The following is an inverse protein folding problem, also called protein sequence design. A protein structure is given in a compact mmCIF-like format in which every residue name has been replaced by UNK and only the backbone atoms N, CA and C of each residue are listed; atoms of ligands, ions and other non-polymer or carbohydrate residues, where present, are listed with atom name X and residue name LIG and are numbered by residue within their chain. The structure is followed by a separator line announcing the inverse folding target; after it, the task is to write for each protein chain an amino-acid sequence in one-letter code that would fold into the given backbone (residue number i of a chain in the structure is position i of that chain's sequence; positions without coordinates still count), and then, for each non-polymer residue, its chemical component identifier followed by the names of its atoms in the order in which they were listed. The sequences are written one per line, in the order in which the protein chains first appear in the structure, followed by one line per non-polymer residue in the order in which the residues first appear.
data_IF_237773479655
#
_entry.id   IF_237773479655
#
_cell.length_a   1.000
_cell.length_b   1.000
_cell.length_c   1.000
_cell.angle_alpha   90.00
_cell.angle_beta   90.00
_cell.angle_gamma   90.00
#
_symmetry.space_group_name_H-M   'P 1'
#
loop_
_entity.id
_entity.type
_entity.pdbx_description
1 polymer ?
#
# COMPACT_ATOMS: atom_id res chain seq x y z
N UNK A 1 6.83 -5.77 2.04
CA UNK A 1 7.52 -4.95 2.55
C UNK A 1 7.72 -3.63 3.21
N UNK A 2 8.19 -3.70 4.49
CA UNK A 2 7.29 -2.42 5.69
C UNK A 2 8.31 -1.22 5.04
N UNK A 3 6.50 -0.15 5.56
CA UNK A 3 7.47 1.23 5.46
C UNK A 3 8.09 1.71 6.67
N UNK A 4 9.11 2.59 5.96
CA UNK A 4 9.76 3.71 6.66
C UNK A 4 9.76 2.68 8.27
N UNK A 5 10.55 2.56 8.95
CA UNK A 5 10.77 2.19 10.18
C UNK A 5 12.08 3.61 11.01
N UNK A 6 10.97 4.04 12.27
CA UNK A 6 11.64 4.95 12.97
C UNK A 6 12.37 4.28 13.81
N UNK A 7 13.85 4.26 14.48
CA UNK A 7 13.94 3.45 15.44
C UNK A 7 15.52 4.78 16.30
N UNK A 8 15.47 4.12 17.91
CA UNK A 8 16.30 4.91 18.36
C UNK A 8 17.65 4.09 18.67
N UNK A 9 18.72 4.58 17.90
CA UNK A 9 19.82 4.37 18.43
C UNK A 9 21.01 5.42 19.07
N UNK A 10 20.90 5.28 20.68
CA UNK A 10 21.55 6.00 21.14
C UNK A 10 20.97 7.34 21.52
N UNK A 11 21.85 8.56 20.95
CA UNK A 11 21.19 9.67 21.29
C UNK A 11 20.33 10.26 19.73
N UNK A 12 20.12 9.42 18.94
CA UNK A 12 20.13 9.36 17.59
C UNK A 12 18.86 8.63 17.11
N UNK A 13 17.86 9.72 16.37
CA UNK A 13 16.28 8.89 15.71
C UNK A 13 16.98 8.89 14.38
N UNK A 14 16.49 7.45 13.85
CA UNK A 14 16.89 6.80 12.56
C UNK A 14 15.72 6.69 11.81
N UNK A 15 15.50 7.22 10.71
CA UNK A 15 14.66 7.14 9.80
C UNK A 15 14.87 5.58 8.93
N UNK A 16 14.95 4.89 8.85
CA UNK A 16 14.88 4.07 7.78
C UNK A 16 14.08 4.02 6.67
N UNK A 17 13.92 4.30 5.31
CA UNK A 17 13.16 4.34 4.56
C UNK A 17 12.96 2.74 3.82
N UNK A 18 12.07 2.64 2.97
CA UNK A 18 11.70 1.50 2.32
C UNK A 18 13.18 0.82 1.39
N UNK A 19 13.69 1.24 0.97
CA UNK A 19 15.23 1.19 0.45
C UNK A 19 16.12 0.95 1.16
N UNK A 20 15.90 0.69 2.79
CA UNK A 20 16.88 0.50 4.08
C UNK A 20 17.90 1.84 4.18
N UNK A 21 17.63 3.06 3.47
CA UNK A 21 18.57 3.89 3.55
C UNK A 21 17.77 4.96 4.85
N UNK A 22 19.42 5.02 5.82
CA UNK A 22 19.09 5.64 6.81
C UNK A 22 19.23 7.32 7.04
N UNK A 23 18.44 7.98 7.51
CA UNK A 23 19.14 9.46 7.84
C UNK A 23 18.66 9.40 9.53
N UNK A 24 19.62 9.82 9.78
CA UNK A 24 19.85 10.03 11.30
C UNK A 24 20.09 11.50 11.56
N UNK A 25 19.28 11.55 12.64
CA UNK A 25 18.70 12.63 13.05
C UNK A 25 19.01 13.03 15.13
N UNK A 26 20.41 13.44 15.02
CA UNK A 26 20.38 13.88 16.64
C UNK A 26 19.33 14.70 17.46
N UNK A 27 19.19 14.08 18.83
CA UNK A 27 18.41 14.54 19.40
C UNK A 27 18.79 15.33 20.90
N UNK A 28 18.25 16.62 20.87
CA UNK A 28 19.18 17.18 22.32
C UNK A 28 19.62 18.29 21.45
N UNK A 29 20.97 19.47 22.35
CA UNK A 29 21.30 20.02 22.49
C UNK A 29 21.96 19.94 20.25
N UNK A 30 21.68 20.98 19.46
CA UNK A 30 21.77 21.38 18.62
C UNK A 30 21.06 20.06 17.47
N UNK A 31 19.85 19.56 17.75
CA UNK A 31 19.34 18.96 16.62
C UNK A 31 17.21 19.11 17.10
N UNK A 32 16.92 17.60 17.32
CA UNK A 32 15.64 17.60 17.62
C UNK A 32 15.61 17.70 19.28
N UNK A 33 14.50 19.19 19.49
CA UNK A 33 14.21 19.66 21.26
C UNK A 33 13.08 18.94 21.72
N UNK A 34 12.18 19.17 20.44
CA UNK A 34 10.84 18.76 20.97
C UNK A 34 9.69 18.07 19.60
N UNK A 35 8.97 17.25 20.18
CA UNK A 35 7.55 16.86 19.25
C UNK A 35 6.60 17.96 19.20
N UNK A 36 5.55 17.90 18.07
CA UNK A 36 4.95 18.80 17.86
C UNK A 36 3.48 17.39 17.07
N UNK A 37 2.22 17.88 17.62
CA UNK A 37 0.99 16.58 16.57
C UNK A 37 0.35 17.63 16.66
N UNK A 38 0.16 17.40 15.45
CA UNK A 38 -0.82 18.13 14.76
C UNK A 38 -1.98 17.03 14.55
N UNK A 39 -3.17 17.30 14.94
CA UNK A 39 -4.03 17.05 14.81
C UNK A 39 -4.93 16.61 13.81
N UNK A 40 -5.76 15.82 12.58
CA UNK A 40 -5.74 15.50 11.53
C UNK A 40 -7.47 16.99 11.46
N UNK A 41 -7.76 18.06 10.46
CA UNK A 41 -8.04 18.34 10.03
C UNK A 41 -9.44 18.13 10.37
N UNK A 42 -10.08 19.56 10.96
CA UNK A 42 -11.41 18.96 11.57
C UNK A 42 -12.65 18.33 9.89
N UNK A 43 -13.82 17.86 10.41
CA UNK A 43 -14.40 17.36 9.21
C UNK A 43 -15.05 17.54 8.02
N UNK A 44 -15.11 19.16 7.85
CA UNK A 44 -14.88 20.09 6.64
C UNK A 44 -13.66 20.12 5.75
N UNK A 45 -12.59 19.58 6.12
CA UNK A 45 -11.19 19.93 5.23
C UNK A 45 -10.94 18.92 5.31
N UNK A 46 -10.95 17.50 5.75
CA UNK A 46 -10.60 16.28 6.30
C UNK A 46 -10.40 15.57 4.60
N UNK A 47 -11.34 16.31 3.60
CA UNK A 47 -11.41 15.86 2.72
C UNK A 47 -10.48 16.23 1.88
N UNK A 48 -9.91 17.41 1.97
CA UNK A 48 -9.00 18.63 0.88
C UNK A 48 -7.67 18.45 1.25
N UNK A 49 -7.88 17.94 2.83
CA UNK A 49 -5.92 17.37 2.70
C UNK A 49 -5.31 16.15 2.13
N UNK A 50 -4.23 16.33 2.07
CA UNK A 50 -3.27 15.59 1.36
C UNK A 50 -3.60 14.32 1.77
N UNK A 51 -4.11 13.23 1.76
CA UNK A 51 -4.33 11.77 1.57
C UNK A 51 -3.25 10.83 3.08
N UNK A 52 -1.63 11.78 3.06
CA UNK A 52 -1.02 11.59 4.23
C UNK A 52 -1.07 12.11 4.96
N UNK A 53 -1.66 13.57 5.54
CA UNK A 53 -1.80 14.30 6.18
C UNK A 53 -2.98 14.24 7.07
N UNK A 54 -4.03 13.33 6.60
CA UNK A 54 -5.85 12.88 7.12
C UNK A 54 -5.73 12.16 8.64
N UNK A 55 -4.47 11.92 9.08
CA UNK A 55 -4.72 11.14 10.28
C UNK A 55 -4.16 12.06 11.06
N UNK A 56 -3.41 13.14 11.00
CA UNK A 56 -2.65 14.29 11.75
C UNK A 56 -1.11 14.05 11.47
N UNK A 57 -0.14 14.26 12.02
CA UNK A 57 1.24 14.72 11.80
C UNK A 57 1.73 14.79 12.95
N UNK A 58 2.90 14.17 13.05
CA UNK A 58 3.77 14.55 14.15
C UNK A 58 5.28 15.40 13.67
N UNK A 59 5.62 16.82 13.80
CA UNK A 59 6.31 17.72 13.22
C UNK A 59 7.74 17.87 14.70
N UNK A 60 8.66 16.86 14.42
CA UNK A 60 10.19 17.30 15.04
C UNK A 60 10.93 18.59 15.16
N UNK A 61 11.11 19.32 16.28
CA UNK A 61 11.65 20.60 15.79
C UNK A 61 12.49 20.79 17.01
N UNK A 62 13.60 21.93 15.97
CA UNK A 62 14.61 22.48 16.76
C UNK A 62 14.38 23.22 18.06
N UNK A 63 15.42 23.53 18.64
CA UNK A 63 15.49 24.76 19.64
C UNK A 63 15.02 26.17 18.84
N UNK A 64 14.89 26.52 17.51
CA UNK A 64 14.49 27.85 16.76
C UNK A 64 13.02 27.34 16.31
N UNK A 65 11.86 26.40 16.67
CA UNK A 65 10.90 25.91 16.32
C UNK A 65 11.01 25.67 14.71
N UNK A 66 12.41 25.17 14.13
CA UNK A 66 11.93 24.82 12.83
C UNK A 66 11.76 23.43 12.62
N UNK A 67 10.90 23.23 12.03
CA UNK A 67 10.64 21.73 11.57
C UNK A 67 11.80 21.14 11.10
N UNK A 68 12.71 19.89 11.41
CA UNK A 68 13.35 19.21 10.60
C UNK A 68 12.98 18.29 10.23
N UNK A 69 12.21 16.92 10.92
CA UNK A 69 11.23 15.94 10.26
C UNK A 69 9.63 16.49 10.69
N UNK A 70 8.91 15.71 9.42
CA UNK A 70 7.67 15.54 9.04
C UNK A 70 7.00 13.85 9.23
N UNK A 71 6.46 13.63 10.46
CA UNK A 71 5.81 12.30 10.13
C UNK A 71 4.51 12.06 10.03
N UNK A 72 4.10 12.26 8.29
CA UNK A 72 2.53 11.77 8.23
C UNK A 72 2.16 10.47 9.43
N UNK A 73 1.22 10.62 9.79
CA UNK A 73 0.67 9.42 11.05
C UNK A 73 -0.20 8.61 9.96
N UNK A 74 -0.97 8.82 8.80
CA UNK A 74 -0.93 8.06 7.77
C UNK A 74 -0.05 6.57 7.20
N UNK A 75 0.88 7.19 7.10
CA UNK A 75 1.89 6.51 6.84
C UNK A 75 2.37 5.30 7.54
N UNK A 76 2.36 5.34 9.11
CA UNK A 76 2.75 4.68 10.16
C UNK A 76 1.36 4.33 10.91
N UNK A 77 0.67 3.90 10.63
CA UNK A 77 -0.80 3.74 11.17
C UNK A 77 -1.10 2.46 10.00
N UNK A 78 -1.21 1.28 10.76
CA UNK A 78 -1.67 0.44 9.74
C UNK A 78 -2.68 0.33 9.63
N UNK A 79 -3.97 0.93 10.23
CA UNK A 79 -4.80 0.93 9.51
C UNK A 79 -5.29 2.30 8.62
N UNK A 80 -4.57 2.92 8.74
CA UNK A 80 -5.09 4.20 7.21
C UNK A 80 -5.70 3.49 6.39
N UNK A 81 -6.72 4.17 5.74
CA UNK A 81 -7.45 4.26 4.49
C UNK A 81 -8.16 2.71 4.57
N UNK A 82 -8.64 2.09 5.84
CA UNK A 82 -9.25 1.13 6.45
C UNK A 82 -10.40 1.71 7.74
N UNK A 83 -9.53 2.19 8.27
CA UNK A 83 -10.93 3.11 9.52
C UNK A 83 -10.97 4.47 8.94
N UNK A 84 -11.81 5.07 9.20
CA UNK A 84 -12.26 6.46 8.44
C UNK A 84 -11.60 7.59 9.23
N UNK A 85 -11.26 8.31 8.88
CA UNK A 85 -10.27 9.60 10.17
C UNK A 85 -11.41 10.43 11.43
N UNK A 86 -12.90 10.01 11.26
CA UNK A 86 -13.78 10.25 12.31
C UNK A 86 -13.64 9.17 12.46
N UNK A 87 -13.70 8.10 12.71
CA UNK A 87 -13.88 6.84 13.85
C UNK A 87 -12.85 6.86 14.86
N UNK A 88 -11.25 7.45 14.17
CA UNK A 88 -10.21 7.06 15.70
C UNK A 88 -10.23 9.24 15.86
N UNK A 89 -10.48 9.03 17.43
CA UNK A 89 -9.59 9.92 17.78
C UNK A 89 -8.22 10.05 17.66
N UNK A 90 -7.67 11.54 17.40
CA UNK A 90 -6.27 12.00 17.18
C UNK A 90 -5.59 11.36 18.12
N UNK A 91 -5.75 11.51 19.55
CA UNK A 91 -4.62 10.83 20.43
C UNK A 91 -4.61 8.97 19.99
N UNK A 92 -5.94 8.46 19.79
CA UNK A 92 -5.74 6.98 19.45
C UNK A 92 -5.21 7.07 18.08
N UNK A 93 -5.13 7.53 17.66
CA UNK A 93 -4.14 7.51 16.15
C UNK A 93 -2.23 7.68 16.81
N UNK A 94 -2.79 8.83 17.64
CA UNK A 94 -1.05 8.67 17.54
C UNK A 94 -0.24 7.31 18.74
N UNK A 95 -1.43 6.94 19.63
CA UNK A 95 -1.07 5.47 20.57
C UNK A 95 -1.16 4.49 19.63
N UNK A 96 -1.80 3.85 18.48
CA UNK A 96 -2.08 3.45 17.79
C UNK A 96 -0.34 3.27 16.86
N UNK A 97 -0.07 4.10 16.40
CA UNK A 97 1.41 4.54 15.48
C UNK A 97 2.29 4.05 16.64
N UNK A 98 2.31 3.82 17.56
CA UNK A 98 3.37 3.64 18.78
C UNK A 98 4.10 4.94 18.81
N UNK A 99 4.15 5.97 18.45
CA UNK A 99 4.74 7.25 18.05
C UNK A 99 5.06 7.72 19.83
N UNK A 100 4.21 8.15 20.22
CA UNK A 100 3.77 9.06 21.56
C UNK A 100 4.53 8.17 22.59
N UNK A 101 4.74 7.11 22.56
CA UNK A 101 5.94 5.66 23.70
C UNK A 101 7.67 6.05 23.16
N UNK A 102 7.07 6.07 21.62
CA UNK A 102 8.86 6.42 20.98
C UNK A 102 9.14 7.94 21.02
N UNK A 103 8.88 8.66 21.48
CA UNK A 103 8.79 9.94 21.15
C UNK A 103 9.35 10.31 23.26
N UNK A 104 8.46 9.22 23.81
CA UNK A 104 8.67 9.38 25.63
C UNK A 104 10.18 9.19 26.07
N UNK A 105 10.74 7.37 24.85
CA UNK A 105 11.74 6.84 25.36
C UNK A 105 12.52 7.65 24.47
N UNK A 106 12.31 8.48 23.58
CA UNK A 106 13.87 9.64 23.13
C UNK A 106 14.02 10.67 24.32
N UNK A 107 12.88 11.05 25.53
CA UNK A 107 13.38 11.50 26.26
C UNK A 107 12.83 13.11 25.94
N UNK A 108 12.04 13.09 24.40
CA UNK A 108 11.58 14.61 23.92
C UNK A 108 10.04 14.77 24.61
N UNK A 109 9.39 16.35 24.84
CA UNK A 109 8.39 16.61 25.45
C UNK A 109 7.45 16.46 24.17
N UNK A 110 6.53 15.88 24.05
CA UNK A 110 5.14 15.96 23.27
C UNK A 110 4.45 16.96 23.34
N UNK A 111 4.34 17.62 22.61
CA UNK A 111 2.70 18.93 22.69
C UNK A 111 1.82 18.43 21.49
N UNK A 112 0.58 18.98 22.01
CA UNK A 112 -0.16 19.11 20.96
C UNK A 112 -0.86 20.61 20.28
N UNK A 113 -0.81 20.34 19.07
CA UNK A 113 -1.22 21.52 18.52
C UNK A 113 -2.59 22.07 18.35
N UNK A 114 -3.15 23.42 19.05
CA UNK A 114 -4.42 23.64 19.36
C UNK A 114 -4.98 24.21 18.06
N UNK A 115 -4.07 24.14 16.99
CA UNK A 115 -4.24 24.06 15.71
C UNK A 115 -4.21 23.06 14.84
N UNK A 116 -5.48 22.64 14.12
CA UNK A 116 -5.63 21.35 13.64
C UNK A 116 -5.02 21.96 12.07
N UNK A 117 -4.50 23.17 11.57
CA UNK A 117 -4.17 23.81 10.44
C UNK A 117 -2.64 23.12 10.30
N UNK A 118 -2.59 21.54 9.16
CA UNK A 118 -1.75 21.35 8.77
C UNK A 118 -0.31 22.28 7.51
N UNK A 119 -1.20 23.46 7.72
CA UNK A 119 0.29 24.72 7.23
C UNK A 119 -0.13 25.53 7.91
N UNK A 120 1.47 25.96 9.00
CA UNK A 120 1.79 26.99 8.91
C UNK A 120 2.85 27.03 7.49
N UNK A 121 2.18 27.77 6.45
CA UNK A 121 3.30 27.62 5.20
C UNK A 121 4.65 28.41 6.41
N UNK A 122 5.73 27.64 6.46
CA UNK A 122 6.92 28.37 7.71
C UNK A 122 7.16 29.25 6.22
N UNK A 123 6.79 30.51 6.00
CA UNK A 123 7.83 31.33 5.44
C UNK A 123 9.12 31.59 5.71
N UNK A 124 9.27 31.50 7.01
CA UNK A 124 10.57 31.68 7.82
C UNK A 124 11.97 31.27 6.73
N UNK A 125 12.23 30.14 5.94
CA UNK A 125 12.70 29.32 5.86
C UNK A 125 12.74 28.85 4.48
N UNK A 126 13.54 29.37 3.29
CA UNK A 126 13.61 28.38 2.36
C UNK A 126 13.97 26.59 1.82
N UNK A 127 14.14 26.27 3.43
CA UNK A 127 14.79 24.49 3.46
C UNK A 127 13.18 23.72 3.17
N UNK A 128 12.67 22.83 2.52
CA UNK A 128 11.62 22.07 2.90
C UNK A 128 12.00 20.99 4.19
N UNK A 129 10.95 20.52 5.10
CA UNK A 129 11.25 20.00 6.43
C UNK A 129 11.83 18.46 5.78
N UNK A 130 12.62 17.42 6.09
CA UNK A 130 12.49 16.30 5.64
C UNK A 130 10.90 15.33 5.95
N UNK A 131 10.34 14.76 4.86
CA UNK A 131 9.35 14.37 5.47
C UNK A 131 9.22 12.73 5.19
N UNK A 132 9.00 12.10 6.41
CA UNK A 132 9.01 10.59 6.25
C UNK A 132 8.19 10.15 5.09
N UNK A 133 7.84 10.62 4.26
CA UNK A 133 6.83 10.49 3.12
C UNK A 133 7.34 9.41 2.24
N UNK A 134 6.60 8.05 2.07
CA UNK A 134 6.99 7.11 0.81
C UNK A 134 6.55 7.57 -0.48
N UNK A 135 7.61 7.66 -1.12
CA UNK A 135 7.22 7.50 -2.84
C UNK A 135 6.88 5.86 -2.99
N UNK A 136 5.89 5.77 -3.59
CA UNK A 136 5.49 4.32 -4.40
C UNK A 136 6.22 4.03 -5.31
N UNK A 137 6.92 5.01 -6.03
CA UNK A 137 7.52 4.83 -6.93
C UNK A 137 9.15 5.27 -7.07
N UNK A 138 10.27 5.12 -7.42
CA UNK A 138 11.32 5.60 -7.69
C UNK A 138 11.40 6.87 -8.73
N UNK A 139 11.99 7.97 -8.17
CA UNK A 139 12.05 9.53 -8.71
C UNK A 139 12.32 9.13 -10.09
N UNK A 140 13.62 8.53 -10.21
CA UNK A 140 13.76 8.42 -11.88
C UNK A 140 12.42 7.78 -12.63
N UNK A 141 11.54 7.30 -12.29
CA UNK A 141 10.65 6.57 -12.79
C UNK A 141 9.60 7.55 -13.51
N UNK A 142 9.42 8.47 -12.81
CA UNK A 142 8.47 9.56 -13.24
C UNK A 142 9.42 11.09 -13.87
N UNK A 143 10.76 10.97 -14.00
CA UNK A 143 11.61 11.49 -14.38
C UNK A 143 11.70 10.97 -16.05
N UNK A 144 12.20 9.29 -16.14
CA UNK A 144 11.75 8.93 -17.25
C UNK A 144 10.98 9.12 -18.35
N UNK A 145 9.69 8.84 -17.52
CA UNK A 145 8.81 9.24 -18.79
C UNK A 145 8.18 10.53 -18.90
N UNK A 146 8.75 11.52 -18.01
CA UNK A 146 7.97 13.06 -18.41
C UNK A 146 9.99 13.23 -19.58
N UNK A 147 10.63 12.88 -19.41
CA UNK A 147 11.81 13.24 -20.39
C UNK A 147 10.97 12.62 -22.36
N UNK A 148 10.74 10.89 -21.79
CA UNK A 148 9.95 9.95 -22.59
C UNK A 148 9.38 10.88 -23.91
N UNK A 149 8.10 11.27 -22.66
CA UNK A 149 6.85 11.95 -23.31
C UNK A 149 7.38 13.56 -24.28
N UNK A 150 8.14 14.31 -23.60
CA UNK A 150 8.70 15.29 -23.73
C UNK A 150 9.53 15.37 -25.46
N UNK A 151 10.40 14.21 -25.04
CA UNK A 151 11.07 14.04 -26.66
C UNK A 151 10.56 13.59 -27.88
N UNK A 152 9.09 12.80 -27.45
CA UNK A 152 8.29 12.08 -28.45
C UNK A 152 7.40 13.01 -28.93
N UNK A 153 6.71 14.18 -27.88
CA UNK A 153 6.08 15.44 -28.17
C UNK A 153 6.98 15.87 -29.22
N UNK A 154 8.41 16.84 -28.42
CA UNK A 154 9.11 17.47 -29.43
C UNK A 154 9.05 17.59 -31.19
N UNK A 155 9.98 15.70 -31.23
CA UNK A 155 9.61 15.39 -32.26
C UNK A 155 8.93 14.82 -33.54
N UNK A 156 7.69 14.74 -32.66
CA UNK A 156 6.40 14.18 -33.18
C UNK A 156 6.15 16.07 -33.92
N UNK A 157 6.41 16.76 -32.94
CA UNK A 157 5.96 18.64 -33.37
C UNK A 157 6.54 18.68 -34.73
N UNK A 158 7.90 18.15 -34.92
CA UNK A 158 8.94 18.67 -35.72
C UNK A 158 8.76 17.66 -36.97
N UNK A 159 8.51 16.48 -37.21
CA UNK A 159 7.43 16.23 -38.04
C UNK A 159 6.04 16.72 -38.91
N UNK A 160 5.07 16.91 -37.54
CA UNK A 160 3.82 17.90 -38.20
C UNK A 160 4.39 19.12 -38.53
N UNK A 161 5.21 19.94 -38.32
CA UNK A 161 5.71 21.00 -38.50
C UNK A 161 6.02 21.22 -40.11
N UNK A 162 6.83 19.89 -40.45
CA UNK A 162 8.01 20.37 -41.60
C UNK A 162 7.30 19.02 -42.57
N UNK A 163 6.12 18.32 -42.08
CA UNK A 163 5.39 17.60 -43.49
C UNK A 163 6.10 16.31 -43.50
N UNK A 164 7.61 15.92 -43.26
CA UNK A 164 8.44 15.18 -43.44
C UNK A 164 9.00 14.62 -42.39
N UNK A 165 8.52 13.21 -42.02
CA UNK A 165 9.70 12.49 -41.05
C UNK A 165 10.90 12.04 -41.68
N UNK A 166 11.85 12.87 -41.32
CA UNK A 166 13.22 12.94 -41.36
C UNK A 166 13.38 11.23 -40.54
N UNK A 167 14.31 9.88 -41.14
CA UNK A 167 14.77 8.73 -40.39
C UNK A 167 14.77 8.96 -39.16
N UNK A 168 16.10 10.03 -38.37
CA UNK A 168 16.04 9.70 -37.15
C UNK A 168 15.16 10.72 -36.31
N UNK A 169 14.04 11.53 -36.72
CA UNK A 169 13.69 11.90 -36.15
C UNK A 169 12.22 11.36 -35.80
N UNK A 170 11.95 10.23 -36.91
CA UNK A 170 10.64 9.14 -36.05
C UNK A 170 11.70 7.84 -35.34
N UNK A 171 12.67 7.66 -35.73
CA UNK A 171 13.90 7.06 -34.42
C UNK A 171 13.72 7.44 -33.38
N UNK A 172 13.99 8.96 -33.07
CA UNK A 172 14.10 9.67 -31.53
C UNK A 172 12.61 9.45 -30.97
N UNK A 173 11.51 9.78 -31.60
CA UNK A 173 10.07 9.89 -31.35
C UNK A 173 9.84 8.57 -30.87
N UNK A 174 10.26 7.47 -31.36
CA UNK A 174 9.41 6.27 -31.06
C UNK A 174 10.38 5.71 -29.98
N UNK A 175 11.86 6.20 -30.02
CA UNK A 175 12.57 5.60 -28.74
C UNK A 175 12.27 6.40 -27.36
N UNK A 176 11.78 7.83 -27.75
CA UNK A 176 11.00 8.50 -26.62
C UNK A 176 9.64 7.93 -26.60
N UNK A 177 9.33 7.66 -27.00
CA UNK A 177 7.73 6.79 -25.90
C UNK A 177 8.12 5.33 -25.86
N UNK A 178 8.89 4.52 -26.22
CA UNK A 178 9.18 3.38 -25.73
C UNK A 178 9.88 3.73 -24.46
N UNK A 179 10.29 4.81 -24.13
CA UNK A 179 11.06 4.67 -22.43
C UNK A 179 9.62 4.71 -21.55
N UNK A 180 8.44 5.25 -22.12
CA UNK A 180 7.82 5.14 -21.07
C UNK A 180 6.95 3.38 -20.76
N UNK A 181 6.45 2.78 -21.53
CA UNK A 181 6.59 0.78 -20.86
C UNK A 181 8.01 0.59 -20.37
N UNK A 182 9.05 0.98 -21.00
CA UNK A 182 10.18 0.53 -20.41
C UNK A 182 10.94 0.78 -19.35
N UNK A 183 9.87 1.53 -18.49
CA UNK A 183 10.45 2.57 -17.65
C UNK A 183 9.02 1.60 -16.15
N UNK A 184 8.67 1.45 -16.75
CA UNK A 184 7.37 0.39 -15.88
C UNK A 184 8.15 -0.98 -15.95
N UNK A 185 8.66 -1.66 -16.94
CA UNK A 185 9.33 -3.03 -17.00
C UNK A 185 10.23 -2.94 -15.84
N UNK A 186 10.85 -2.22 -16.07
CA UNK A 186 12.62 -1.69 -15.40
C UNK A 186 11.68 -1.58 -13.61
N UNK A 187 11.08 -0.75 -13.76
CA UNK A 187 10.78 -0.90 -11.74
C UNK A 187 10.18 -2.45 -11.32
N UNK A 188 8.88 -3.55 -12.10
CA UNK A 188 8.33 -4.36 -11.82
C UNK A 188 9.80 -5.45 -11.87
N UNK A 189 11.02 -5.24 -12.49
CA UNK A 189 12.21 -6.25 -12.23
C UNK A 189 12.90 -5.77 -11.33
N UNK A 190 13.11 -4.64 -10.84
CA UNK A 190 13.60 -4.38 -9.63
C UNK A 190 12.72 -4.59 -8.20
N UNK A 191 11.62 -4.62 -8.26
CA UNK A 191 10.44 -4.95 -7.46
C UNK A 191 10.58 -6.47 -7.38
N UNK A 192 10.64 -7.25 -8.23
CA UNK A 192 10.87 -8.55 -8.16
C UNK A 192 12.22 -8.99 -7.72
N UNK A 193 12.82 -8.51 -8.26
CA UNK A 193 14.67 -8.96 -7.30
C UNK A 193 14.57 -8.53 -6.00
N UNK A 194 13.81 -7.29 -5.64
CA UNK A 194 13.78 -7.07 -4.31
C UNK A 194 12.81 -8.32 -3.46
N UNK A 195 11.91 -8.30 -4.07
CA UNK A 195 11.44 -9.31 -3.45
C UNK A 195 11.68 -10.57 -3.26
N UNK A 196 12.53 -11.09 -3.91
CA UNK A 196 13.49 -12.56 -4.33
C UNK A 196 14.73 -12.46 -3.06
N UNK A 197 15.22 -11.38 -2.71
CA UNK A 197 16.12 -11.35 -1.90
C UNK A 197 15.45 -10.47 -0.43
N UNK A 198 14.39 -10.91 -0.47
CA UNK A 198 13.78 -9.98 0.84
C UNK A 198 14.03 -11.89 1.91
N UNK A 199 15.01 -11.89 2.72
CA UNK A 199 15.11 -13.31 3.43
C UNK A 199 14.61 -12.75 4.82
N UNK A 200 14.07 -11.78 5.22
CA UNK A 200 12.60 -11.46 6.47
C UNK A 200 12.19 -12.60 5.96
N UNK A 201 11.46 -12.92 5.35
CA UNK A 201 10.06 -13.71 5.06
C UNK A 201 10.24 -15.22 4.96
N UNK A 202 12.02 -15.80 5.34
CA UNK A 202 12.19 -17.22 5.39
C UNK A 202 11.61 -18.01 6.45
N UNK A 203 11.52 -17.28 7.90
CA UNK A 203 10.95 -17.71 8.97
C UNK A 203 9.68 -17.63 9.69
N UNK A 204 9.08 -17.04 8.57
CA UNK A 204 7.61 -16.69 8.90
C UNK A 204 6.38 -18.26 8.91
N UNK A 205 6.13 -18.11 9.85
CA UNK A 205 4.79 -19.10 9.86
C UNK A 205 3.49 -18.13 8.80
N UNK A 206 2.87 -18.73 7.73
CA UNK A 206 1.99 -18.70 7.01
C UNK A 206 0.67 -19.06 7.49
N UNK A 207 0.25 -18.58 7.52
CA UNK A 207 -1.49 -18.83 7.20
C UNK A 207 -2.18 -18.55 6.55
N UNK A 208 -2.66 -19.33 6.03
CA UNK A 208 -4.04 -19.16 4.66
C UNK A 208 -5.26 -19.37 4.97
N UNK A 209 -6.36 -19.00 3.76
CA UNK A 209 -7.54 -18.96 4.36
C UNK A 209 -8.06 -20.20 3.75
N UNK A 210 -8.54 -20.56 4.87
CA UNK A 210 -9.61 -22.28 4.98
C UNK A 210 -11.06 -22.12 4.76
N UNK A 211 -11.25 -21.62 3.52
CA UNK A 211 -12.88 -20.75 3.61
C UNK A 211 -14.20 -22.02 3.85
N UNK A 212 -15.34 -21.52 4.14
CA UNK A 212 -16.52 -22.68 4.50
C UNK A 212 -16.67 -23.44 2.99
N UNK A 213 -16.79 -24.50 2.73
CA UNK A 213 -17.33 -25.11 1.54
C UNK A 213 -18.74 -25.03 1.05
N UNK A 214 -18.13 -24.97 -0.46
CA UNK A 214 -19.71 -23.99 -1.22
C UNK A 214 -19.52 -22.71 -1.50
N UNK A 215 -18.65 -21.84 -0.26
CA UNK A 215 -18.74 -20.80 0.27
C UNK A 215 -18.24 -19.45 -1.45
N UNK A 216 -18.09 -20.07 -2.28
CA UNK A 216 -17.10 -19.58 -3.61
C UNK A 216 -16.48 -18.63 -3.23
N UNK A 217 -15.08 -19.25 -2.30
CA UNK A 217 -14.20 -19.03 -2.37
C UNK A 217 -13.31 -18.87 -3.77
N UNK A 218 -12.55 -17.49 -4.18
CA UNK A 218 -11.97 -17.58 -5.02
C UNK A 218 -10.93 -18.23 -4.98
N UNK A 219 -9.71 -18.79 -6.63
CA UNK A 219 -8.60 -18.65 -6.33
C UNK A 219 -7.63 -17.58 -6.22
N UNK A 220 -8.15 -16.23 -6.47
CA UNK A 220 -7.39 -15.35 -6.59
C UNK A 220 -7.53 -15.01 -4.43
N UNK A 221 -8.46 -14.79 -3.77
CA UNK A 221 -8.65 -14.82 -2.07
C UNK A 221 -7.54 -16.03 -1.49
N UNK A 222 -7.38 -17.52 -1.73
CA UNK A 222 -6.54 -18.27 -1.30
C UNK A 222 -5.22 -18.33 -1.81
N UNK A 223 -4.98 -17.83 -2.99
CA UNK A 223 -3.76 -17.88 -3.59
C UNK A 223 -3.08 -16.62 -3.33
N UNK A 224 -3.54 -15.20 -2.46
CA UNK A 224 -3.08 -14.05 -2.27
C UNK A 224 -3.49 -13.70 -0.83
N UNK A 225 -4.55 -14.17 -0.43
CA UNK A 225 -4.56 -13.56 1.09
C UNK A 225 -4.32 -14.17 2.01
N UNK A 226 -3.19 -14.07 3.24
CA UNK A 226 -2.37 -14.77 3.87
C UNK A 226 -1.74 -13.62 5.03
N UNK A 227 -2.31 -14.45 6.42
CA UNK A 227 -1.09 -13.89 7.67
C UNK A 227 -0.20 -14.48 7.61
N UNK A 228 0.72 -13.79 7.66
CA UNK A 228 2.46 -13.81 7.71
C UNK A 228 2.67 -13.57 9.56
N UNK A 229 3.28 -14.45 10.21
CA UNK A 229 3.32 -14.27 11.59
C UNK A 229 5.17 -14.13 11.75
N UNK A 230 5.65 -12.94 11.56
CA UNK A 230 7.11 -12.62 11.96
C UNK A 230 7.65 -12.68 13.43
N UNK A 231 8.72 -12.75 13.62
CA UNK A 231 9.39 -13.04 14.99
C UNK A 231 8.89 -11.31 15.73
N UNK A 232 8.56 -10.39 14.62
CA UNK A 232 8.34 -8.93 15.27
C UNK A 232 7.41 -8.42 14.75
N UNK A 233 6.80 -8.49 13.87
CA UNK A 233 5.60 -8.23 12.74
C UNK A 233 4.32 -9.47 12.51
N UNK A 234 3.04 -9.08 12.61
CA UNK A 234 2.26 -9.84 11.71
C UNK A 234 1.82 -9.05 10.57
N UNK A 235 2.12 -9.83 9.09
CA UNK A 235 1.48 -9.06 8.01
C UNK A 235 0.42 -9.79 7.64
N UNK A 236 -0.59 -9.16 7.20
CA UNK A 236 -1.95 -9.29 6.76
C UNK A 236 -1.67 -8.73 5.07
N UNK A 237 -2.38 -9.95 4.68
CA UNK A 237 -2.00 -9.46 2.81
C UNK A 237 -3.77 -10.18 2.60
N UNK A 238 -4.08 -8.99 1.76
CA UNK A 238 -5.47 -8.56 1.32
C UNK A 238 -5.64 -9.31 0.20
N UNK A 239 -6.94 -9.55 -0.42
CA UNK A 239 -7.26 -10.73 -1.51
C UNK A 239 -6.75 -9.76 -2.29
N UNK A 240 -6.22 -8.89 -2.57
CA UNK A 240 -5.93 -8.20 -3.60
C UNK A 240 -3.80 -7.99 -3.74
N UNK A 241 -3.58 -8.85 -2.63
CA UNK A 241 -1.93 -8.67 -2.29
C UNK A 241 -1.63 -7.56 -1.84
N UNK A 242 -2.14 -6.37 -1.08
CA UNK A 242 -1.83 -5.76 -0.17
C UNK A 242 -1.36 -5.74 1.09
N UNK A 243 -0.49 -5.60 1.33
CA UNK A 243 0.47 -5.95 2.77
C UNK A 243 0.04 -4.67 3.99
N UNK A 244 -0.48 -5.09 5.05
CA UNK A 244 -0.62 -4.47 6.47
C UNK A 244 0.21 -4.86 7.66
N UNK A 245 1.26 -4.44 8.17
CA UNK A 245 2.15 -4.53 9.07
C UNK A 245 1.48 -3.93 10.18
N UNK A 246 1.26 -4.89 10.95
CA UNK A 246 1.05 -4.68 12.62
C UNK A 246 2.23 -5.28 13.24
N UNK A 247 2.68 -4.40 14.53
CA UNK A 247 3.44 -5.35 15.12
C UNK A 247 3.21 -6.43 16.25
N UNK A 248 3.76 -7.67 16.57
CA UNK A 248 3.76 -8.55 17.19
C UNK A 248 3.43 -8.52 18.78
N UNK A 249 4.80 -7.54 18.73
CA UNK A 249 5.18 -7.04 19.96
C UNK A 249 4.94 -5.76 20.91
N UNK A 250 5.33 -5.77 21.71
CA UNK A 250 5.46 -4.28 22.51
C UNK A 250 3.94 -3.26 22.95
N UNK A 251 3.77 -2.13 22.89
CA UNK A 251 2.44 -1.52 23.69
C UNK A 251 1.38 -1.81 22.53
N UNK A 252 1.62 -1.57 21.39
CA UNK A 252 0.99 -1.59 20.29
C UNK A 252 0.66 -2.56 19.68
N UNK A 253 1.45 -3.92 20.51
CA UNK A 253 1.37 -5.21 19.37
C UNK A 253 0.09 -5.69 19.69
N UNK A 254 0.26 -6.95 19.14
CA UNK A 254 -0.25 -8.15 18.80
C UNK A 254 -0.69 -8.59 20.61
N UNK A 255 -1.61 -8.43 21.62
CA UNK A 255 -1.80 -9.08 22.60
C UNK A 255 -2.54 -10.09 23.31
N UNK A 256 -3.44 -9.91 22.19
CA UNK A 256 -4.93 -11.31 22.52
C UNK A 256 -5.56 -11.30 20.96
N UNK A 257 -5.99 -12.78 21.33
CA UNK A 257 -7.00 -12.97 20.14
C UNK A 257 -8.69 -13.11 20.46
N UNK A 258 -9.18 -12.57 19.95
CA UNK A 258 -10.73 -12.76 20.51
C UNK A 258 -11.70 -13.34 19.56
N UNK A 259 -12.54 -14.35 19.83
CA UNK A 259 -13.57 -15.43 18.89
C UNK A 259 -14.66 -14.29 19.35
N UNK A 260 -15.28 -14.07 18.11
CA UNK A 260 -16.65 -13.11 17.69
C UNK A 260 -17.33 -14.18 17.76
N UNK A 261 -18.30 -14.60 18.93
CA UNK A 261 -19.61 -15.86 18.59
C UNK A 261 -21.03 -15.18 18.65
N UNK A 262 -21.98 -15.73 17.66
CA UNK A 262 -22.83 -15.33 17.91
C UNK A 262 -24.06 -15.87 19.42
N UNK A 263 -24.21 -15.41 20.04
CA UNK A 263 -25.27 -15.58 21.33
C UNK A 263 -26.41 -16.82 21.57
N UNK A 264 -26.89 -16.58 19.59
CA UNK A 264 -28.27 -17.41 19.62
C UNK A 264 -27.64 -18.96 19.33
N UNK A 265 -26.90 -19.19 17.78
CA UNK A 265 -26.10 -19.72 17.50
C UNK A 265 -24.70 -20.85 17.75
N UNK A 266 -24.26 -20.27 18.80
CA UNK A 266 -22.71 -19.81 19.61
C UNK A 266 -21.90 -20.67 18.51
N UNK A 267 -22.20 -20.08 17.13
CA UNK A 267 -21.45 -20.05 15.34
C UNK A 267 -20.48 -18.88 15.65
N UNK A 268 -18.91 -19.24 15.65
CA UNK A 268 -18.27 -18.07 15.23
C UNK A 268 -17.91 -17.53 13.85
N UNK A 269 -17.73 -15.85 14.32
CA UNK A 269 -18.43 -15.14 13.61
C UNK A 269 -16.80 -14.34 13.12
N UNK A 270 -16.10 -14.51 13.33
CA UNK A 270 -14.50 -13.81 13.27
C UNK A 270 -14.29 -14.07 14.33
N UNK A 271 -12.47 -13.18 14.02
CA UNK A 271 -11.44 -13.06 15.08
C UNK A 271 -10.87 -11.81 14.89
N UNK A 272 -10.78 -11.27 16.55
CA UNK A 272 -10.09 -9.57 16.30
C UNK A 272 -8.50 -9.87 16.59
N UNK A 273 -7.81 -9.34 16.59
CA UNK A 273 -6.62 -9.29 16.72
C UNK A 273 -6.99 -7.59 17.60
N UNK A 274 -6.20 -8.34 18.86
CA UNK A 274 -6.54 -6.88 19.87
C UNK A 274 -4.72 -6.29 20.69
N UNK A 275 -4.99 -4.93 20.89
CA UNK A 275 -3.41 -4.52 21.60
C UNK A 275 -3.95 -4.81 22.77
N UNK A 276 -2.41 -3.94 23.90
CA UNK A 276 -2.87 -4.21 25.33
C UNK A 276 -3.57 -3.23 25.36
N UNK A 277 -4.41 -2.40 24.65
CA UNK A 277 -5.26 -1.53 24.92
C UNK A 277 -6.66 -2.11 24.70
N UNK A 278 -6.57 -3.07 24.39
CA UNK A 278 -7.96 -3.94 23.85
C UNK A 278 -8.91 -2.97 22.68
N UNK A 279 -7.79 -2.73 21.76
CA UNK A 279 -8.05 -1.49 20.73
C UNK A 279 -7.82 -2.83 19.34
N UNK A 280 -8.90 -2.67 18.77
CA UNK A 280 -9.05 -3.82 17.47
C UNK A 280 -8.04 -3.59 16.49
N UNK A 281 -6.87 -4.38 15.77
CA UNK A 281 -6.08 -4.07 15.04
C UNK A 281 -6.37 -4.71 13.74
N UNK A 282 -7.05 -5.88 13.81
CA UNK A 282 -7.60 -6.63 12.63
C UNK A 282 -8.72 -7.11 12.83
N UNK A 283 -9.45 -7.63 11.70
CA UNK A 283 -10.40 -8.60 11.83
C UNK A 283 -10.42 -9.85 10.39
N UNK A 284 -10.45 -10.72 11.17
CA UNK A 284 -10.68 -11.90 10.06
C UNK A 284 -11.91 -12.75 10.00
N UNK A 285 -12.56 -12.94 9.13
CA UNK A 285 -14.04 -13.20 9.15
C UNK A 285 -13.78 -14.72 9.07
N UNK A 286 -14.73 -15.53 10.15
CA UNK A 286 -14.60 -17.32 10.55
C UNK A 286 -14.87 -17.82 9.54
N UNK A 287 -16.36 -17.42 8.76
CA UNK A 287 -16.10 -18.14 7.37
C UNK A 287 -15.23 -18.35 6.06
N UNK A 288 -14.37 -17.19 6.15
CA UNK A 288 -13.62 -17.26 5.26
C UNK A 288 -12.28 -17.84 5.73
N UNK A 289 -11.81 -17.92 6.50
CA UNK A 289 -10.67 -18.19 7.12
C UNK A 289 -10.31 -19.32 7.80
N UNK A 290 -11.74 -20.07 8.84
CA UNK A 290 -11.20 -21.06 9.63
C UNK A 290 -12.50 -21.98 9.55
N UNK A 291 -13.34 -21.78 8.44
CA UNK A 291 -14.93 -22.29 8.60
C UNK A 291 -14.69 -23.86 7.57
N UNK A 292 -13.80 -23.52 6.76
CA UNK A 292 -13.65 -25.08 6.11
C UNK A 292 -12.72 -26.12 6.58
N UNK A 293 -12.29 -27.50 5.73
CA UNK A 293 -12.05 -28.51 6.21
C UNK A 293 -10.63 -28.65 7.31
N UNK A 294 -9.52 -27.35 6.61
CA UNK A 294 -8.49 -27.11 7.31
C UNK A 294 -8.21 -26.19 8.01
N UNK A 295 -9.78 -25.56 8.50
CA UNK A 295 -9.85 -24.44 8.99
C UNK A 295 -9.41 -24.81 10.78
N UNK A 296 -9.59 -25.96 11.21
CA UNK A 296 -9.28 -25.95 12.85
C UNK A 296 -7.74 -26.09 12.71
N UNK A 297 -7.27 -26.76 11.79
CA UNK A 297 -5.30 -26.64 12.00
C UNK A 297 -4.96 -25.34 11.79
N UNK A 298 -5.65 -24.72 10.71
CA UNK A 298 -4.88 -23.02 10.46
C UNK A 298 -5.39 -22.58 11.24
N UNK A 299 -6.63 -22.57 12.27
CA UNK A 299 -6.95 -21.59 13.50
C UNK A 299 -5.54 -21.84 14.64
N UNK A 300 -5.56 -23.06 15.58
CA UNK A 300 -3.84 -23.73 15.65
C UNK A 300 -3.18 -23.23 15.43
N UNK A 301 -2.44 -23.25 14.04
CA UNK A 301 -1.77 -22.60 13.72
C UNK A 301 -1.09 -20.93 13.81
N UNK A 302 -2.27 -20.41 13.52
CA UNK A 302 -2.24 -19.11 13.80
C UNK A 302 -2.14 -18.78 15.21
N UNK A 303 -3.06 -19.26 16.19
CA UNK A 303 -2.47 -19.21 17.83
C UNK A 303 -1.32 -19.70 18.17
N UNK A 304 -0.72 -20.57 17.48
CA UNK A 304 0.33 -21.27 18.16
C UNK A 304 1.69 -20.27 17.71
N UNK A 305 1.49 -19.54 16.20
CA UNK A 305 2.10 -18.86 16.01
C UNK A 305 2.48 -17.37 16.89
N UNK A 306 1.34 -17.46 16.96
CA UNK A 306 0.85 -15.43 17.83
C UNK A 306 1.54 -15.91 19.07
N UNK A 307 1.23 -17.21 19.96
CA UNK A 307 1.53 -17.39 21.30
C UNK A 307 0.43 -16.21 22.09
N UNK A 308 -0.45 -15.94 21.99
CA UNK A 308 -0.55 -15.10 22.88
C UNK A 308 -2.29 -15.41 23.43
N UNK A 309 -3.08 -14.76 24.29
CA UNK A 309 -4.20 -15.32 24.70
C UNK A 309 -4.99 -15.31 24.07
N UNK A 310 -6.21 -16.15 23.99
CA UNK A 310 -7.68 -16.30 23.26
C UNK A 310 -8.96 -16.74 24.04
N UNK A 311 -9.46 -15.17 23.89
CA UNK A 311 -11.05 -15.55 24.64
C UNK A 311 -11.73 -15.61 23.47
N UNK A 312 -13.60 -15.95 24.35
CA UNK A 312 -14.43 -15.67 23.46
C UNK A 312 -15.32 -14.41 24.03
N UNK A 313 -15.57 -13.65 22.70
CA UNK A 313 -16.77 -12.22 23.75
C UNK A 313 -17.80 -12.35 22.57
N UNK A 314 -19.23 -12.58 23.20
CA UNK A 314 -20.29 -12.69 22.51
C UNK A 314 -21.05 -11.23 21.61
N UNK A 315 -21.36 -11.75 20.25
CA UNK A 315 -21.84 -10.36 19.48
C UNK A 315 -22.69 -10.75 18.64
N UNK A 316 -23.81 -9.98 18.94
CA UNK A 316 -25.13 -10.43 18.28
C UNK A 316 -25.00 -10.59 16.43
N UNK A 317 -25.08 -11.50 16.07
CA UNK A 317 -25.32 -11.72 14.82
C UNK A 317 -26.55 -10.73 13.93
N UNK A 318 -25.52 -9.95 13.26
CA UNK A 318 -26.66 -9.00 12.13
C UNK A 318 -28.21 -9.28 11.08
N UNK A 319 -29.32 -8.93 11.20
CA UNK A 319 -30.54 -9.52 10.97
C UNK A 319 -29.91 -9.87 9.30
N UNK A 320 -30.65 -10.90 8.67
CA UNK A 320 -30.14 -12.12 7.51
C UNK A 320 -29.51 -11.41 6.22
N UNK A 321 -29.90 -9.73 6.03
CA UNK A 321 -29.46 -9.20 4.62
C UNK A 321 -28.13 -8.48 4.69
N UNK A 322 -27.46 -8.30 6.05
CA UNK A 322 -26.40 -7.40 6.35
C UNK A 322 -24.92 -8.11 6.82
N UNK A 323 -23.96 -8.00 6.49
CA UNK A 323 -23.10 -8.80 7.18
C UNK A 323 -22.74 -7.79 8.21
N UNK A 324 -22.42 -9.47 9.50
CA UNK A 324 -22.40 -8.57 11.00
C UNK A 324 -21.30 -7.65 10.86
N UNK A 325 -20.06 -7.39 10.63
CA UNK A 325 -18.96 -7.02 10.69
C UNK A 325 -19.31 -5.16 9.61
N UNK A 326 -20.57 -5.03 9.29
CA UNK A 326 -20.60 -3.66 8.07
C UNK A 326 -21.15 -2.46 9.15
N UNK A 327 -21.05 -2.79 10.69
CA UNK A 327 -20.82 -1.62 11.86
C UNK A 327 -19.76 -1.32 12.52
N UNK A 328 -18.57 -2.60 12.45
CA UNK A 328 -17.64 -2.58 12.85
C UNK A 328 -16.71 -1.83 12.77
N UNK A 329 -15.70 -1.26 13.39
CA UNK A 329 -15.00 -0.36 13.23
C UNK A 329 -13.67 -1.22 11.89
N UNK A 330 -13.71 -1.55 11.82
CA UNK A 330 -12.28 -2.85 11.15
C UNK A 330 -12.93 -3.38 9.80
N UNK A 331 -14.98 -2.68 9.35
CA UNK A 331 -15.76 -3.17 8.57
C UNK A 331 -14.96 -3.48 7.21
N UNK A 332 -13.70 -2.31 6.36
CA UNK A 332 -13.27 -2.22 5.63
C UNK A 332 -12.19 -3.10 5.56
N UNK A 333 -11.50 -3.77 6.76
CA UNK A 333 -10.16 -4.59 6.65
C UNK A 333 -11.06 -6.27 6.40
N UNK A 334 -12.58 -6.32 7.43
CA UNK A 334 -13.27 -7.47 7.36
C UNK A 334 -13.45 -7.65 5.75
N UNK A 335 -14.03 -6.77 5.13
CA UNK A 335 -14.00 -6.37 3.47
C UNK A 335 -13.03 -7.28 3.05
N UNK A 336 -11.61 -6.65 3.04
CA UNK A 336 -10.70 -6.33 2.36
C UNK A 336 -9.90 -7.86 2.27
N UNK A 337 -10.09 -8.89 3.47
CA UNK A 337 -8.99 -9.71 4.28
C UNK A 337 -10.60 -10.77 3.82
N UNK A 338 -12.00 -10.94 3.05
CA UNK A 338 -13.42 -11.85 2.45
C UNK A 338 -13.42 -11.71 1.48
N UNK A 339 -13.87 -12.56 0.89
CA UNK A 339 -14.29 -12.91 -1.03
C UNK A 339 -14.12 -11.75 -1.02
N UNK A 340 -13.55 -11.25 -2.54
CA UNK A 340 -14.17 -9.73 -3.10
C UNK A 340 -14.93 -10.27 -4.38
N UNK A 341 -15.57 -9.44 -4.60
CA UNK A 341 -16.30 -9.87 -6.22
C UNK A 341 -15.81 -9.33 -7.12
N UNK A 342 -15.72 -10.52 -8.31
CA UNK A 342 -14.18 -10.66 -9.19
C UNK A 342 -14.37 -9.28 -10.18
N UNK A 343 -15.53 -8.56 -10.57
CA UNK A 343 -15.89 -7.63 -11.05
C UNK A 343 -14.79 -6.34 -10.29
N UNK A 344 -14.98 -6.29 -9.05
CA UNK A 344 -14.58 -4.89 -8.01
C UNK A 344 -12.69 -5.39 -7.84
N UNK A 345 -12.49 -6.62 -7.93
CA UNK A 345 -10.89 -7.17 -7.58
C UNK A 345 -10.54 -6.50 -9.06
N UNK A 346 -10.63 -6.71 -10.16
CA UNK A 346 -10.54 -6.20 -11.42
C UNK A 346 -10.18 -5.10 -11.55
N UNK A 347 -11.37 -3.89 -10.87
CA UNK A 347 -11.33 -2.75 -11.10
C UNK A 347 -10.04 -2.39 -10.09
N UNK A 348 -9.51 -2.52 -8.97
CA UNK A 348 -8.68 -2.25 -8.29
C UNK A 348 -7.03 -2.75 -8.31
N UNK A 349 -7.41 -3.82 -9.17
CA UNK A 349 -6.10 -4.51 -9.18
C UNK A 349 -5.42 -3.81 -10.92
N UNK A 350 -5.92 -3.17 -11.33
CA UNK A 350 -5.68 -2.80 -12.70
C UNK A 350 -4.21 -1.68 -12.11
N UNK A 351 -3.23 -1.96 -12.93
CA UNK A 351 -2.34 -1.18 -12.95
C UNK A 351 -2.33 0.33 -13.07
N UNK A 352 -2.91 0.78 -13.46
CA UNK A 352 -3.42 2.32 -14.16
C UNK A 352 -3.68 2.98 -13.23
N UNK A 353 -4.77 2.05 -12.39
CA UNK A 353 -5.66 2.76 -10.78
C UNK A 353 -4.74 2.70 -9.65
N UNK A 354 -3.51 2.01 -9.52
CA UNK A 354 -2.58 1.75 -8.24
C UNK A 354 -1.28 3.23 -8.64
N UNK A 355 -1.17 3.53 -10.13
CA UNK A 355 -0.26 4.49 -10.61
C UNK A 355 -1.07 6.13 -10.88
N UNK A 356 -2.58 5.73 -10.57
CA UNK A 356 -3.13 7.28 -10.72
C UNK A 356 -3.41 7.88 -11.98
N UNK A 357 -3.24 6.53 -13.25
CA UNK A 357 -2.93 7.34 -14.60
C UNK A 357 -4.05 6.58 -15.39
N UNK A 358 -5.28 6.82 -15.44
CA UNK A 358 -6.49 6.03 -15.86
C UNK A 358 -6.45 6.05 -17.50
N UNK A 359 -6.05 6.73 -17.71
CA UNK A 359 -6.19 6.87 -19.44
C UNK A 359 -4.82 6.81 -20.51
N UNK A 360 -3.35 6.47 -19.76
CA UNK A 360 -2.36 6.97 -19.89
C UNK A 360 -2.11 5.62 -21.05
N UNK A 361 -1.99 4.50 -21.06
CA UNK A 361 -1.70 3.54 -21.77
C UNK A 361 -3.14 3.56 -23.34
N UNK A 362 -3.78 4.04 -23.29
CA UNK A 362 -4.53 4.36 -24.02
C UNK A 362 -4.10 5.54 -25.08
N UNK A 363 -4.06 6.59 -24.51
CA UNK A 363 -2.85 7.50 -25.15
C UNK A 363 -1.59 7.02 -25.86
N UNK A 364 -0.84 6.37 -24.61
CA UNK A 364 0.71 6.14 -25.19
C UNK A 364 0.34 5.15 -26.61
N UNK A 365 -0.69 4.27 -26.63
CA UNK A 365 -0.95 2.85 -27.90
C UNK A 365 -1.42 3.89 -28.61
N UNK A 366 -1.92 4.85 -29.02
CA UNK A 366 -2.30 6.24 -30.04
C UNK A 366 -1.41 6.66 -30.80
N UNK A 367 -0.12 7.25 -29.66
CA UNK A 367 0.84 7.58 -29.94
C UNK A 367 2.16 6.94 -31.02
N UNK A 368 1.78 5.55 -30.53
CA UNK A 368 2.57 4.40 -31.14
C UNK A 368 2.10 4.31 -32.69
N UNK A 369 0.50 4.01 -32.45
CA UNK A 369 0.04 4.02 -34.00
C UNK A 369 0.30 4.75 -35.01
N UNK A 370 0.75 6.06 -34.77
CA UNK A 370 1.44 7.18 -35.42
C UNK A 370 2.14 7.11 -36.21
N UNK A 371 3.19 5.97 -35.34
CA UNK A 371 4.95 5.65 -35.79
C UNK A 371 4.97 4.14 -36.25
N UNK A 372 3.57 3.76 -36.54
CA UNK A 372 3.39 2.64 -37.03
C UNK A 372 4.00 2.15 -39.02
N UNK A 373 3.44 3.21 -39.71
CA UNK A 373 3.95 2.89 -41.06
C UNK A 373 5.24 3.41 -41.41
N UNK A 374 6.00 3.92 -40.72
CA UNK A 374 7.64 3.62 -40.79
C UNK A 374 8.05 2.17 -40.74
N UNK A 375 7.28 0.93 -40.48
CA UNK A 375 7.88 -0.19 -40.08
C UNK A 375 8.11 -0.79 -41.84
N UNK A 376 7.36 -0.31 -42.60
CA UNK A 376 7.15 -0.50 -44.22
C UNK A 376 8.16 0.45 -44.86
N UNK A 377 9.22 1.24 -44.42
CA UNK A 377 9.89 2.37 -44.86
C UNK A 377 11.33 1.24 -45.84
N UNK A 378 11.98 1.76 -46.63
CA UNK A 378 13.03 1.11 -46.73
C UNK A 378 14.54 0.92 -45.88
N UNK A 379 14.11 2.11 -45.27
CA UNK A 379 15.39 3.07 -44.29
C UNK A 379 15.66 2.27 -43.31
N UNK A 380 16.66 1.61 -42.72
CA UNK A 380 17.25 0.74 -41.34
C UNK A 380 16.23 1.94 -40.20
N UNK A 381 16.57 3.07 -40.11
CA UNK A 381 16.42 3.89 -38.91
C UNK A 381 14.58 3.72 -38.84
N UNK A 382 14.18 4.24 -39.84
CA UNK A 382 12.87 4.34 -39.84
C UNK A 382 12.25 2.84 -39.70
N UNK A 383 12.62 1.38 -40.41
CA UNK A 383 11.89 0.42 -39.80
C UNK A 383 12.33 0.33 -38.13
N UNK A 384 13.40 0.43 -37.67
CA UNK A 384 13.28 0.68 -36.19
C UNK A 384 12.44 1.32 -35.30
N UNK A 385 12.35 2.43 -36.02
CA UNK A 385 11.53 3.28 -35.20
C UNK A 385 9.87 2.51 -35.16
N UNK A 386 9.83 1.87 -36.43
CA UNK A 386 8.19 1.21 -36.45
C UNK A 386 7.95 0.02 -35.84
N UNK A 387 9.40 -0.52 -35.68
CA UNK A 387 9.30 -1.49 -34.17
C UNK A 387 9.32 -1.30 -32.94
N UNK A 388 9.77 -0.23 -32.62
CA UNK A 388 10.06 0.22 -31.36
C UNK A 388 8.47 0.68 -31.29
N UNK A 389 7.51 1.18 -31.82
CA UNK A 389 6.41 1.78 -32.18
C UNK A 389 5.55 0.37 -31.64
N UNK A 390 5.50 -0.38 -32.74
CA UNK A 390 4.90 -1.77 -32.55
C UNK A 390 5.26 -2.09 -30.76
N UNK A 391 6.56 -2.08 -30.71
CA UNK A 391 6.91 -2.93 -28.82
C UNK A 391 6.42 -1.98 -27.85
N UNK A 392 6.09 -0.78 -28.25
CA UNK A 392 5.44 0.11 -27.27
C UNK A 392 3.96 -0.36 -27.36
N UNK A 393 3.73 -0.30 -28.04
CA UNK A 393 1.90 -1.04 -28.07
C UNK A 393 1.87 -2.36 -27.51
N UNK A 394 2.62 -3.49 -28.25
CA UNK A 394 2.63 -4.88 -27.58
C UNK A 394 2.39 -4.89 -26.05
N UNK A 395 3.75 -3.78 -25.67
CA UNK A 395 4.10 -3.77 -23.77
C UNK A 395 2.70 -3.45 -23.48
N UNK A 396 2.07 -2.55 -23.90
CA UNK A 396 0.95 -1.75 -23.21
C UNK A 396 -0.33 -2.60 -23.06
N UNK A 397 -0.61 -3.15 -24.02
CA UNK A 397 -1.40 -3.83 -24.42
C UNK A 397 -1.77 -5.03 -23.55
N UNK A 398 -0.39 -5.62 -24.49
CA UNK A 398 -0.32 -7.21 -23.77
C UNK A 398 -0.38 -7.72 -22.26
N UNK A 399 -0.14 -6.26 -21.44
CA UNK A 399 0.36 -6.52 -19.86
C UNK A 399 -1.66 -6.16 -19.41
N UNK A 400 -2.36 -5.15 -20.30
CA UNK A 400 -3.75 -5.27 -19.85
C UNK A 400 -4.28 -6.23 -20.19
N UNK A 401 -4.15 -6.94 -21.23
CA UNK A 401 -4.87 -8.57 -21.78
C UNK A 401 -4.79 -9.74 -21.36
N UNK A 402 -3.25 -9.80 -21.14
CA UNK A 402 -2.63 -10.58 -19.69
C UNK A 402 -3.26 -10.86 -18.25
N UNK A 403 -2.88 -9.05 -18.15
CA UNK A 403 -3.80 -9.40 -16.10
C UNK A 403 -5.24 -9.76 -16.41
N UNK A 404 -6.18 -9.21 -17.66
CA UNK A 404 -7.41 -9.64 -17.77
C UNK A 404 -8.17 -11.20 -17.82
N UNK A 405 -7.21 -11.47 -18.69
CA UNK A 405 -7.43 -12.99 -19.23
C UNK A 405 -6.97 -13.92 -17.86
N UNK A 406 -5.64 -13.50 -17.39
CA UNK A 406 -5.51 -14.50 -15.93
C UNK A 406 -6.70 -13.78 -15.11
N UNK A 407 -6.60 -13.37 -14.60
CA UNK A 407 -7.93 -12.97 -13.62
C UNK A 407 -9.42 -13.73 -13.72
N UNK A 408 -9.73 -13.21 -15.31
CA UNK A 408 -10.71 -14.45 -15.53
C UNK A 408 -10.95 -15.92 -15.60
N UNK A 409 -9.71 -16.25 -16.23
CA UNK A 409 -9.16 -17.70 -16.69
C UNK A 409 -8.82 -18.48 -15.16
N UNK A 410 -8.19 -17.75 -14.47
CA UNK A 410 -7.57 -18.82 -13.38
C UNK A 410 -8.48 -17.73 -11.84
N UNK A 411 -8.15 -16.66 -11.48
CA UNK A 411 -8.00 -15.96 -10.41
C UNK A 411 -9.30 -15.85 -10.15
N UNK A 412 -10.29 -15.75 -10.63
CA UNK A 412 -11.45 -15.32 -10.32
C UNK A 412 -12.33 -16.44 -10.54
N UNK A 413 -11.65 -17.42 -10.83
CA UNK A 413 -12.54 -19.02 -10.64
C UNK A 413 -12.69 -19.63 -9.12
N UNK A 414 -13.83 -19.77 -8.92
CA UNK A 414 -13.92 -20.80 -7.71
C UNK A 414 -13.07 -21.83 -7.37
N UNK A 415 -12.56 -22.21 -5.98
CA UNK A 415 -11.42 -22.74 -5.58
C UNK A 415 -12.01 -24.43 -5.07
N UNK A 416 -13.53 -24.69 -5.60
CA UNK A 416 -14.02 -25.55 -5.05
C UNK A 416 -13.71 -26.86 -6.42
N UNK A 417 -13.19 -26.44 -7.27
CA UNK A 417 -13.36 -26.99 -8.43
C UNK A 417 -11.67 -28.45 -8.63
N UNK A 418 -11.15 -28.56 -7.62
CA UNK A 418 -9.75 -29.17 -7.99
C UNK A 418 -10.28 -29.90 -6.48
N UNK A 419 -10.56 -31.00 -6.27
CA UNK A 419 -10.02 -31.94 -5.75
C UNK A 419 -8.16 -32.13 -6.38
N UNK A 420 -7.55 -33.05 -4.87
CA UNK A 420 -6.21 -32.86 -5.15
C UNK A 420 -5.82 -33.62 -6.63
#
# INVERSE_FOLDING_TARGET
MRHARVYRRGNELIVRDRRLRERRYVVGEGGIARAVFVPPPGSGTAASAPVADRWGVVDFRDADERTILRIPLAEWLPEAGLVGVLDLGPSQCLDRTGLRRFVGDLGISLQESPESRAHPEDKTSGVRPDRAVHRELPAWHNWARGIGMFVWFVFFLVIAMTGKANEWTALVASAGLFVVPGSDLAVRLLQRSHDRQNTLLADATIVVPAPEEGSGATRRFRDTAAVRVLPQDVVLTDTLGRERWIARGGASGVSSLVRLTDPKSGAVLGVEFRDGADAVRALLVWRWWFAGPQGRETWSKLVSALGVPVSDRKVRAAEHSVPWWQNHELAADARSMSLMAPKEARSRTRWNASAGQGAEPLIVSLFGLLLLPQLASDLWPARVAGALAVLTIVMEVATVVVHQLASRLRLDRPAALESP
#
